data_IF_911976241100
#
_entry.id   IF_911976241100
#
_cell.length_a   1.000
_cell.length_b   1.000
_cell.length_c   1.000
_cell.angle_alpha   90.00
_cell.angle_beta   90.00
_cell.angle_gamma   90.00
#
_symmetry.space_group_name_H-M   'P 1'
#
loop_
_entity.id
_entity.type
_entity.pdbx_description
1 polymer ?
#
# COMPACT_ATOMS: atom_id res chain seq x y z
N UNK A 1 -12.61 13.11 -6.15
CA UNK A 1 -11.43 12.59 -5.85
C UNK A 1 -11.75 10.67 -5.48
N UNK A 2 -11.26 10.01 -6.56
CA UNK A 2 -11.50 8.54 -6.39
C UNK A 2 -10.03 7.90 -5.89
N UNK A 3 -10.61 7.40 -4.53
CA UNK A 3 -10.11 6.69 -3.66
C UNK A 3 -9.92 4.94 -4.24
N UNK A 4 -9.03 4.71 -4.69
CA UNK A 4 -8.87 3.26 -4.74
C UNK A 4 -7.98 2.65 -3.50
N UNK A 5 -8.18 1.68 -2.97
CA UNK A 5 -8.18 0.53 -1.95
C UNK A 5 -7.60 -0.72 -2.67
N UNK A 6 -6.66 -1.14 -2.30
CA UNK A 6 -5.48 -2.72 -3.02
C UNK A 6 -6.06 -3.45 -1.37
N UNK A 7 -6.11 -4.38 -1.14
CA UNK A 7 -6.34 -5.23 0.20
C UNK A 7 -5.59 -6.33 -0.17
N UNK A 8 -4.21 -6.55 0.60
CA UNK A 8 -4.11 -8.02 0.40
C UNK A 8 -3.34 -8.45 1.76
N UNK A 9 -3.54 -9.76 1.97
CA UNK A 9 -2.69 -11.00 3.23
C UNK A 9 -1.42 -10.81 2.74
N UNK A 10 -0.79 -10.51 3.75
CA UNK A 10 0.85 -10.55 3.67
C UNK A 10 0.90 -11.93 4.36
N UNK A 11 2.20 -12.29 3.47
CA UNK A 11 2.81 -13.70 4.20
C UNK A 11 3.97 -13.17 4.84
N UNK A 12 4.05 -14.62 5.93
CA UNK A 12 5.65 -14.14 6.94
C UNK A 12 6.86 -12.92 6.63
N UNK A 13 7.18 -12.17 6.29
CA UNK A 13 8.25 -11.29 6.36
C UNK A 13 7.63 -10.74 4.85
N UNK A 14 7.06 -10.69 4.32
CA UNK A 14 6.49 -10.27 3.32
C UNK A 14 6.85 -8.38 3.40
N UNK A 15 7.55 -7.88 2.69
CA UNK A 15 7.63 -6.13 2.78
C UNK A 15 7.23 -5.65 1.13
N UNK A 16 7.31 -6.63 0.01
CA UNK A 16 6.41 -5.90 -0.92
C UNK A 16 5.19 -6.42 -1.57
N UNK A 17 3.82 -5.05 -1.55
CA UNK A 17 2.74 -5.40 -2.45
C UNK A 17 3.08 -4.84 -3.91
N UNK A 18 2.68 -5.61 -4.87
CA UNK A 18 2.44 -5.48 -5.96
C UNK A 18 1.24 -4.54 -6.45
N UNK A 19 1.52 -3.50 -7.23
CA UNK A 19 0.02 -2.84 -7.13
C UNK A 19 -0.31 -2.90 -8.96
N UNK A 20 -1.39 -2.85 -9.02
CA UNK A 20 -1.35 -2.93 -10.56
C UNK A 20 -1.57 -2.14 -11.42
N UNK A 21 -1.22 -0.68 -10.78
CA UNK A 21 -1.10 0.59 -11.49
C UNK A 21 -0.70 1.26 -10.90
N UNK A 22 1.07 2.07 -10.65
CA UNK A 22 1.45 2.79 -10.14
C UNK A 22 1.22 3.95 -10.82
N UNK A 23 0.69 4.75 -9.80
CA UNK A 23 0.78 6.32 -9.90
C UNK A 23 1.94 7.61 -9.82
N UNK A 24 2.99 8.16 -10.02
CA UNK A 24 3.86 8.64 -9.05
C UNK A 24 3.50 10.32 -8.87
N UNK A 25 2.38 10.49 -9.19
CA UNK A 25 0.99 12.12 -9.08
C UNK A 25 0.29 11.27 -7.71
N UNK A 26 0.67 10.07 -6.77
CA UNK A 26 -0.23 9.71 -5.64
C UNK A 26 0.47 9.51 -4.81
N UNK A 27 0.49 9.34 -3.70
CA UNK A 27 1.31 9.36 -2.44
C UNK A 27 0.44 7.94 -1.66
N UNK A 28 0.48 6.37 -2.22
CA UNK A 28 0.12 5.63 -1.27
C UNK A 28 0.33 5.91 0.27
N UNK A 29 -1.19 5.47 0.97
CA UNK A 29 -0.76 4.81 1.88
C UNK A 29 -1.02 3.61 2.37
N UNK A 30 -0.13 2.93 3.50
CA UNK A 30 -0.84 1.76 3.87
C UNK A 30 -1.03 1.37 5.38
N UNK A 31 -2.04 0.82 5.86
CA UNK A 31 -2.13 0.32 7.20
C UNK A 31 -2.51 -1.09 7.00
N UNK A 32 -1.32 -1.50 8.47
CA UNK A 32 -1.92 -3.27 8.77
C UNK A 32 -3.00 -3.53 9.86
N UNK A 33 -3.22 -4.29 9.74
CA UNK A 33 -4.75 -4.60 10.54
C UNK A 33 -5.75 -3.53 11.00
N UNK A 34 -5.77 -2.59 10.09
CA UNK A 34 -6.71 -1.33 10.70
C UNK A 34 -5.95 -0.79 11.40
N UNK A 35 -4.85 -1.06 11.57
CA UNK A 35 -4.16 -0.16 12.66
C UNK A 35 -3.64 1.15 12.08
N UNK A 36 -2.66 1.81 12.58
CA UNK A 36 -1.79 3.27 12.14
C UNK A 36 -1.30 2.87 10.70
N UNK A 37 -1.22 4.47 10.15
CA UNK A 37 -0.32 3.86 8.60
C UNK A 37 1.21 3.74 9.22
N UNK A 38 1.51 2.58 8.30
CA UNK A 38 2.66 2.45 8.51
C UNK A 38 4.21 2.71 7.36
N UNK A 39 5.14 3.00 7.74
CA UNK A 39 6.26 3.60 6.75
C UNK A 39 6.22 2.58 5.22
N UNK A 40 6.41 3.54 4.28
CA UNK A 40 5.99 2.68 2.83
C UNK A 40 7.12 3.56 2.39
N UNK A 41 8.00 2.94 1.10
CA UNK A 41 8.47 3.54 -0.32
C UNK A 41 7.73 3.04 -1.30
N UNK A 42 6.98 4.22 -1.94
CA UNK A 42 6.31 3.78 -3.71
C UNK A 42 7.08 3.59 -4.38
N UNK A 43 7.19 2.64 -5.13
CA UNK A 43 7.99 2.36 -6.83
C UNK A 43 7.09 2.12 -7.26
N UNK A 44 7.76 1.85 -8.87
CA UNK A 44 6.95 1.68 -10.56
C UNK A 44 6.17 0.36 -9.93
N UNK A 45 6.44 -0.90 -9.76
CA UNK A 45 5.91 -1.92 -9.50
C UNK A 45 5.02 -1.90 -8.08
N UNK A 46 4.67 -1.41 -7.06
CA UNK A 46 3.90 -1.19 -6.18
C UNK A 46 4.84 -0.57 -4.88
N UNK A 47 4.39 -1.17 -3.61
CA UNK A 47 4.95 -0.33 -2.43
C UNK A 47 5.79 -1.19 -1.78
N UNK A 48 6.90 -1.20 -1.30
CA UNK A 48 7.77 -1.74 -0.21
C UNK A 48 7.60 -0.81 1.28
N UNK A 49 6.85 -2.11 2.39
CA UNK A 49 6.80 -1.31 3.31
C UNK A 49 8.40 -1.34 3.93
N UNK A 50 8.61 -0.78 5.11
CA UNK A 50 9.86 -0.73 5.87
C UNK A 50 10.00 -1.57 6.91
N UNK A 51 9.27 -1.97 7.52
CA UNK A 51 8.79 -3.03 8.26
C UNK A 51 8.09 -3.90 7.64
N UNK A 52 8.41 -5.41 8.08
CA UNK A 52 8.11 -6.61 7.26
C UNK A 52 6.58 -6.66 8.12
N UNK A 53 5.78 -7.44 7.10
CA UNK A 53 4.28 -7.46 7.90
C UNK A 53 4.66 -9.34 8.32
N UNK A 54 3.82 -9.24 8.87
CA UNK A 54 3.50 -10.76 9.89
C UNK A 54 2.78 -11.60 9.01
N UNK A 55 2.80 -12.71 9.23
CA UNK A 55 1.96 -14.01 8.29
C UNK A 55 0.67 -13.73 8.76
N UNK A 56 -0.09 -13.63 7.38
CA UNK A 56 -1.81 -13.28 7.99
C UNK A 56 -2.13 -11.62 7.84
N UNK A 57 -0.94 -10.85 8.72
CA UNK A 57 -1.45 -9.95 8.57
C UNK A 57 -1.96 -8.92 7.26
N UNK A 58 -3.36 -8.38 7.58
CA UNK A 58 -3.78 -7.45 6.14
C UNK A 58 -3.42 -6.02 6.04
N UNK A 59 -3.02 -6.48 5.05
CA UNK A 59 -2.26 -4.38 4.44
C UNK A 59 -3.84 -4.07 3.65
N UNK A 60 -3.44 -3.10 3.78
CA UNK A 60 -4.69 -2.13 3.13
C UNK A 60 -3.90 -0.72 2.57
N UNK A 61 -3.58 -0.66 1.44
CA UNK A 61 -3.10 0.38 0.55
C UNK A 61 -4.05 1.40 -0.06
N UNK A 62 -4.27 2.30 0.38
CA UNK A 62 -5.00 3.66 -0.16
C UNK A 62 -4.50 4.34 -0.59
N UNK A 63 -5.05 5.05 -2.24
CA UNK A 63 -4.70 6.06 -3.08
C UNK A 63 -5.26 6.77 -3.64
N UNK A 64 -4.99 8.24 -2.76
CA UNK A 64 -5.88 9.56 -2.76
C UNK A 64 -5.57 9.49 -4.62
N UNK A 65 -6.19 9.30 -5.40
CA UNK A 65 -6.12 9.86 -6.65
C UNK A 65 -6.50 11.44 -6.74
N UNK A 66 -5.75 12.70 -6.69
CA UNK A 66 -5.86 13.80 -6.86
C UNK A 66 -6.63 13.79 -8.90
N UNK A 67 -7.76 13.89 -8.61
CA UNK A 67 -8.56 13.82 -10.10
C UNK A 67 -7.88 15.71 -10.54
N UNK A 68 -6.58 15.41 -11.13
CA UNK A 68 -5.97 16.88 -11.96
C UNK A 68 -7.34 16.91 -13.40
N UNK A 69 -8.34 17.14 -13.13
CA UNK A 69 -9.02 17.77 -14.38
C UNK A 69 -8.35 18.90 -14.95
#
# INVERSE_FOLDING_TARGET
MTTRVHTEKAKAGQKFFGLPEYNPAVTPTATINGGASVPLTAVPSGIVLTTPAAQNDVVVITFDQLLYG
#
